data_IF_288948535555
#
_entry.id   IF_288948535555
#
_cell.length_a   1.000
_cell.length_b   1.000
_cell.length_c   1.000
_cell.angle_alpha   90.00
_cell.angle_beta   90.00
_cell.angle_gamma   90.00
#
_symmetry.space_group_name_H-M   'P 1'
#
loop_
_entity.id
_entity.type
_entity.pdbx_description
1 polymer ?
#
# COMPACT_ATOMS: atom_id res chain seq x y z
N UNK A 1 21.44 9.47 14.65
CA UNK A 1 20.31 9.24 14.45
C UNK A 1 19.06 10.22 13.58
N UNK A 2 18.52 9.02 12.79
CA UNK A 2 18.06 9.80 11.26
C UNK A 2 16.70 11.16 11.81
N UNK A 3 16.57 12.36 11.05
CA UNK A 3 15.65 13.31 11.64
C UNK A 3 14.68 12.28 10.98
N UNK A 4 12.80 12.21 12.03
CA UNK A 4 11.82 11.91 11.40
C UNK A 4 11.64 12.56 10.27
N UNK A 5 9.93 11.82 9.51
CA UNK A 5 9.54 12.22 8.38
C UNK A 5 8.83 13.78 8.55
N UNK A 6 8.27 14.24 9.37
CA UNK A 6 7.79 15.44 10.10
C UNK A 6 8.79 16.66 10.13
N UNK A 7 10.35 16.35 10.32
CA UNK A 7 11.32 17.62 10.42
C UNK A 7 11.20 18.00 9.15
N UNK A 8 10.88 17.58 7.85
CA UNK A 8 10.59 17.91 6.64
C UNK A 8 9.78 18.96 5.76
N UNK A 9 8.69 19.24 7.27
CA UNK A 9 7.65 19.90 6.58
C UNK A 9 7.79 21.37 5.83
N UNK A 10 7.42 21.25 4.63
CA UNK A 10 7.76 23.23 4.15
C UNK A 10 8.70 23.00 3.50
N UNK A 11 9.34 21.88 3.46
CA UNK A 11 10.35 21.75 1.90
C UNK A 11 9.77 21.82 0.54
N UNK A 12 10.05 22.88 -0.34
CA UNK A 12 9.48 22.56 -1.76
C UNK A 12 10.99 22.00 -2.97
N UNK A 13 10.84 21.41 -3.14
CA UNK A 13 11.55 21.16 -4.32
C UNK A 13 10.63 20.09 -5.81
N UNK A 14 11.26 20.40 -6.82
CA UNK A 14 10.77 20.48 -8.17
C UNK A 14 10.28 18.65 -8.29
N UNK A 15 9.05 18.23 -8.59
CA UNK A 15 7.98 17.15 -8.26
C UNK A 15 8.90 16.10 -9.60
N UNK A 16 9.64 16.47 -10.26
CA UNK A 16 10.08 15.78 -11.63
C UNK A 16 11.73 15.28 -11.07
N UNK A 17 11.89 16.07 -10.15
CA UNK A 17 13.77 15.77 -9.95
C UNK A 17 13.24 14.53 -8.20
N UNK A 18 12.35 14.85 -7.96
CA UNK A 18 12.06 14.10 -6.60
C UNK A 18 11.83 12.76 -7.07
N UNK A 19 10.80 12.43 -8.07
CA UNK A 19 10.52 11.67 -8.20
C UNK A 19 11.61 10.36 -8.98
N UNK A 20 12.01 11.15 -9.94
CA UNK A 20 13.36 10.46 -10.53
C UNK A 20 14.10 9.99 -9.15
N UNK A 21 14.54 10.77 -8.26
CA UNK A 21 15.29 10.09 -6.85
C UNK A 21 14.43 9.22 -5.88
N UNK A 22 13.42 9.21 -6.05
CA UNK A 22 12.75 8.38 -5.28
C UNK A 22 12.60 6.96 -6.32
N UNK A 23 12.61 6.96 -7.53
CA UNK A 23 12.61 5.45 -8.50
C UNK A 23 13.72 5.09 -8.53
N UNK A 24 14.77 5.88 -9.10
CA UNK A 24 16.48 5.73 -9.95
C UNK A 24 17.16 4.98 -8.21
N UNK A 25 17.56 6.19 -7.15
CA UNK A 25 18.36 6.03 -5.88
C UNK A 25 17.80 5.81 -5.10
N UNK A 26 16.16 5.42 -4.87
CA UNK A 26 16.14 5.28 -3.35
C UNK A 26 14.92 3.94 -3.69
N UNK A 27 14.96 3.29 -4.61
CA UNK A 27 14.28 1.96 -4.89
C UNK A 27 12.76 2.20 -4.25
N UNK A 28 12.12 3.15 -4.20
CA UNK A 28 10.81 2.94 -3.88
C UNK A 28 9.17 2.65 -4.62
N UNK A 29 9.79 2.40 -6.18
CA UNK A 29 8.87 1.76 -7.35
C UNK A 29 9.49 0.20 -7.70
N UNK A 30 10.62 0.01 -6.85
CA UNK A 30 11.48 -1.60 -7.48
C UNK A 30 9.83 -2.37 -6.86
N UNK A 31 9.46 -3.42 -8.29
CA UNK A 31 8.97 -4.46 -7.84
C UNK A 31 9.88 -5.85 -7.50
N UNK A 32 10.76 -5.61 -7.14
CA UNK A 32 11.83 -6.74 -7.35
C UNK A 32 11.05 -7.65 -5.09
N UNK A 33 11.71 -8.86 -5.58
CA UNK A 33 12.06 -9.05 -4.23
C UNK A 33 13.41 -8.09 -3.21
N UNK A 34 14.18 -8.54 -3.75
CA UNK A 34 14.97 -7.83 -3.00
C UNK A 34 15.08 -6.15 -3.68
N UNK A 35 14.64 -5.37 -2.69
CA UNK A 35 14.82 -3.81 -2.87
C UNK A 35 15.70 -3.19 -1.08
N UNK A 36 16.23 -2.29 -1.74
CA UNK A 36 16.79 -1.44 -0.79
C UNK A 36 16.42 -0.36 0.06
N UNK A 37 14.97 0.00 -1.03
CA UNK A 37 13.80 0.59 0.03
C UNK A 37 13.47 -0.33 1.07
N UNK A 38 13.09 -1.82 1.04
CA UNK A 38 12.54 -2.62 1.99
C UNK A 38 13.43 -2.99 2.75
N UNK A 39 15.01 -2.55 2.89
CA UNK A 39 16.26 -2.76 3.81
C UNK A 39 16.02 -1.95 4.73
N UNK A 40 16.19 -0.22 4.04
CA UNK A 40 16.05 1.09 4.68
C UNK A 40 14.89 1.20 5.93
N UNK A 41 13.79 0.45 5.21
CA UNK A 41 12.59 0.30 6.36
C UNK A 41 12.46 -0.52 7.22
N UNK A 42 12.95 -1.67 7.05
CA UNK A 42 12.99 -2.82 7.97
C UNK A 42 14.01 -1.79 9.37
N UNK A 43 15.23 -1.68 8.68
CA UNK A 43 16.33 -0.63 9.40
C UNK A 43 15.70 0.53 10.35
N UNK A 44 14.68 0.93 9.73
CA UNK A 44 13.97 2.23 10.65
C UNK A 44 13.46 1.87 12.05
N UNK A 45 12.60 0.08 11.69
CA UNK A 45 11.68 0.14 13.16
C UNK A 45 12.13 -1.64 13.05
N UNK A 46 12.47 -2.02 14.51
CA UNK A 46 13.11 -3.36 14.84
C UNK A 46 11.74 -3.55 15.58
N UNK A 47 10.72 -3.59 14.97
CA UNK A 47 9.00 -4.49 15.53
C UNK A 47 9.40 -6.04 15.24
N UNK A 48 9.22 -6.76 16.18
CA UNK A 48 9.42 -8.21 15.88
C UNK A 48 8.19 -8.94 16.21
N UNK A 49 6.99 -7.98 15.93
CA UNK A 49 5.65 -8.82 16.33
C UNK A 49 5.12 -7.99 14.78
N UNK A 50 5.94 -7.67 13.47
CA UNK A 50 5.49 -7.18 12.74
C UNK A 50 6.24 -7.51 11.58
N UNK A 51 5.91 -8.24 10.19
CA UNK A 51 6.85 -8.46 9.49
C UNK A 51 6.25 -7.55 8.46
N UNK A 52 7.24 -7.13 7.50
CA UNK A 52 7.38 -6.51 6.76
C UNK A 52 7.89 -7.11 5.45
N UNK A 53 7.26 -7.50 4.11
CA UNK A 53 7.13 -8.47 3.51
C UNK A 53 6.72 -7.33 1.85
N UNK A 54 7.74 -7.80 1.14
CA UNK A 54 7.51 -7.42 -0.97
C UNK A 54 7.13 -8.06 -1.47
N UNK A 55 6.22 -8.03 -2.24
CA UNK A 55 5.78 -8.65 -3.52
C UNK A 55 4.79 -8.61 -4.42
N UNK A 56 4.82 -9.14 -5.78
CA UNK A 56 4.03 -8.68 -6.70
C UNK A 56 3.10 -9.28 -7.24
N UNK A 57 2.02 -8.92 -7.73
CA UNK A 57 0.82 -9.79 -8.80
C UNK A 57 1.05 -9.25 -10.25
N UNK A 58 1.03 -9.84 -11.30
CA UNK A 58 0.92 -9.36 -12.54
C UNK A 58 -0.52 -9.53 -12.65
N UNK A 59 -1.33 -8.42 -13.33
CA UNK A 59 -2.31 -8.37 -13.27
C UNK A 59 -3.14 -8.94 -14.97
N UNK A 60 -2.17 -8.54 -15.93
CA UNK A 60 -1.99 -9.10 -17.37
C UNK A 60 -2.31 -10.58 -17.53
N UNK A 61 -1.66 -11.24 -16.33
CA UNK A 61 -1.70 -12.46 -16.36
C UNK A 61 -2.63 -13.47 -15.11
N UNK A 62 -2.39 -12.42 -14.24
CA UNK A 62 -4.40 -13.06 -12.73
C UNK A 62 -5.48 -13.20 -13.52
N UNK A 63 -5.92 -11.82 -14.42
CA UNK A 63 -6.87 -11.08 -14.52
C UNK A 63 -8.12 -12.42 -15.56
N UNK A 64 -7.15 -12.76 -16.58
CA UNK A 64 -7.85 -13.57 -17.65
C UNK A 64 -7.85 -15.37 -17.20
N UNK A 65 -7.08 -15.59 -15.88
CA UNK A 65 -7.18 -16.59 -14.94
C UNK A 65 -8.88 -16.24 -14.34
N UNK A 66 -8.90 -15.43 -13.64
CA UNK A 66 -10.01 -15.30 -12.56
C UNK A 66 -11.31 -15.04 -13.68
N UNK A 67 -11.12 -14.23 -14.53
CA UNK A 67 -12.23 -13.66 -15.25
C UNK A 67 -13.21 -15.26 -15.95
N UNK A 68 -12.50 -16.25 -16.05
CA UNK A 68 -12.79 -17.25 -16.28
C UNK A 68 -13.03 -19.04 -15.31
N UNK A 69 -13.19 -17.78 -13.92
CA UNK A 69 -13.55 -19.35 -13.41
C UNK A 69 -12.13 -20.58 -13.16
N UNK A 70 -11.03 -20.25 -13.46
CA UNK A 70 -10.28 -21.55 -13.55
C UNK A 70 -9.48 -21.20 -12.63
N UNK A 71 -10.17 -22.28 -11.61
CA UNK A 71 -10.07 -22.19 -10.27
C UNK A 71 -8.45 -23.16 -9.79
N UNK A 72 -8.49 -24.20 -11.08
CA UNK A 72 -6.93 -24.72 -11.10
C UNK A 72 -5.54 -24.17 -11.29
N UNK A 73 -5.92 -23.46 -12.44
CA UNK A 73 -4.94 -22.30 -12.77
C UNK A 73 -4.49 -21.07 -11.83
N UNK A 74 -5.59 -20.57 -10.87
CA UNK A 74 -5.69 -19.69 -10.23
C UNK A 74 -4.76 -19.97 -8.92
N UNK A 75 -5.34 -21.60 -8.80
CA UNK A 75 -4.54 -22.48 -7.21
C UNK A 75 -2.70 -22.25 -7.70
N UNK A 76 -2.48 -22.64 -8.97
CA UNK A 76 -1.43 -22.94 -9.50
C UNK A 76 -0.53 -21.27 -9.58
N UNK A 77 -1.30 -20.50 -9.68
CA UNK A 77 -0.72 -19.10 -9.95
C UNK A 77 -0.06 -18.21 -8.35
N UNK A 78 -1.13 -18.48 -8.14
CA UNK A 78 -1.16 -18.03 -6.13
C UNK A 78 0.27 -18.96 -5.22
N UNK A 79 0.39 -20.35 -5.67
CA UNK A 79 1.24 -21.15 -4.98
C UNK A 79 2.69 -20.40 -5.66
N UNK A 80 2.80 -19.48 -6.90
CA UNK A 80 4.01 -19.63 -7.31
C UNK A 80 4.95 -18.01 -7.33
N UNK A 81 3.23 -17.52 -6.79
CA UNK A 81 3.55 -15.81 -5.98
C UNK A 81 4.81 -15.65 -5.17
N UNK A 82 6.17 -15.07 -5.70
CA UNK A 82 6.93 -14.44 -4.82
C UNK A 82 6.94 -13.61 -4.53
N UNK A 83 7.77 -13.55 -2.57
CA UNK A 83 8.12 -12.30 -1.95
C UNK A 83 9.16 -12.38 -1.47
N UNK A 84 10.23 -11.38 -0.84
CA UNK A 84 11.30 -11.13 -0.66
C UNK A 84 11.00 -10.32 1.08
N UNK A 85 11.35 -10.94 1.82
CA UNK A 85 11.71 -9.91 2.94
C UNK A 85 13.46 -9.74 3.84
N UNK A 86 13.36 -9.59 4.71
CA UNK A 86 14.64 -8.91 5.46
C UNK A 86 14.41 -9.84 6.86
N UNK A 87 15.08 -10.42 7.04
CA UNK A 87 15.54 -10.63 8.53
C UNK A 87 16.74 -10.25 9.19
N UNK A 88 16.54 -10.12 10.61
CA UNK A 88 17.43 -9.53 11.66
C UNK A 88 18.42 -10.68 11.90
N UNK A 89 19.70 -10.68 11.58
CA UNK A 89 20.75 -11.89 12.26
C UNK A 89 20.88 -11.27 13.33
N UNK A 90 20.62 -12.14 14.33
CA UNK A 90 20.93 -12.04 16.21
C UNK A 90 22.05 -11.94 16.57
N UNK A 91 22.80 -12.04 15.88
CA UNK A 91 24.32 -12.60 16.02
C UNK A 91 24.73 -11.31 15.17
N UNK A 92 25.27 -11.28 14.08
CA UNK A 92 25.82 -10.14 13.73
C UNK A 92 25.48 -8.62 13.64
N UNK A 93 23.64 -8.83 13.95
CA UNK A 93 23.11 -7.68 14.12
C UNK A 93 23.12 -7.21 12.81
N UNK A 94 23.24 -7.73 11.32
CA UNK A 94 22.81 -7.50 9.93
C UNK A 94 21.51 -7.72 9.10
N UNK A 95 20.61 -7.32 8.65
CA UNK A 95 19.79 -7.70 7.89
C UNK A 95 20.21 -8.72 6.77
N UNK A 96 20.00 -10.22 6.61
CA UNK A 96 19.84 -11.09 5.78
C UNK A 96 18.83 -11.01 4.62
N UNK A 97 18.43 -10.78 3.42
CA UNK A 97 17.97 -10.90 2.53
C UNK A 97 17.13 -12.68 2.19
N UNK A 98 15.89 -12.84 2.40
CA UNK A 98 15.43 -13.79 1.85
C UNK A 98 14.13 -13.65 0.96
N UNK A 99 14.13 -14.69 -0.32
CA UNK A 99 13.36 -14.84 -1.47
C UNK A 99 12.34 -16.08 -1.34
N UNK A 100 11.14 -15.96 -1.09
CA UNK A 100 10.48 -17.51 -0.41
C UNK A 100 8.85 -17.22 -1.37
N UNK A 101 7.99 -18.46 -1.59
CA UNK A 101 6.52 -17.78 -2.02
C UNK A 101 5.75 -17.40 -1.29
N UNK A 102 4.80 -16.46 -1.24
CA UNK A 102 4.91 -15.14 -0.91
C UNK A 102 3.54 -16.69 0.09
N UNK A 103 2.83 -17.44 -0.76
CA UNK A 103 1.79 -18.52 0.32
C UNK A 103 2.16 -19.12 1.50
N UNK A 104 4.15 -19.61 1.47
CA UNK A 104 4.53 -20.44 2.42
C UNK A 104 5.21 -19.30 3.84
N UNK A 105 5.63 -17.74 3.33
CA UNK A 105 6.00 -16.68 3.83
C UNK A 105 4.29 -16.25 4.87
N UNK A 106 3.23 -15.79 4.14
CA UNK A 106 2.17 -15.96 4.76
C UNK A 106 1.88 -17.03 5.71
N UNK A 107 1.78 -18.02 5.74
CA UNK A 107 1.19 -19.65 6.39
C UNK A 107 2.84 -19.76 7.72
N UNK A 108 3.59 -19.52 7.89
CA UNK A 108 4.86 -19.63 8.31
C UNK A 108 4.81 -17.97 9.88
N UNK A 109 4.52 -16.86 9.06
CA UNK A 109 3.85 -15.62 9.64
C UNK A 109 2.79 -15.62 10.55
N UNK A 110 1.76 -15.94 9.93
CA UNK A 110 0.43 -16.56 10.40
C UNK A 110 0.64 -17.44 11.59
N UNK A 111 1.16 -18.79 11.70
CA UNK A 111 1.56 -19.53 12.30
C UNK A 111 2.14 -19.29 13.75
N UNK A 112 3.00 -18.04 13.65
CA UNK A 112 4.16 -17.20 14.36
C UNK A 112 3.11 -15.75 15.09
N UNK A 113 1.27 -15.94 14.31
CA UNK A 113 0.79 -15.12 15.25
C UNK A 113 1.00 -13.29 14.79
N UNK A 114 2.19 -13.02 14.16
CA UNK A 114 2.65 -11.89 13.63
C UNK A 114 1.42 -11.08 12.61
N UNK A 115 1.99 -9.90 13.17
CA UNK A 115 0.84 -8.92 11.88
C UNK A 115 1.94 -9.18 10.71
N UNK A 116 1.48 -9.11 9.53
CA UNK A 116 2.25 -9.49 8.43
C UNK A 116 1.65 -7.52 7.62
N UNK A 117 2.42 -6.86 7.12
CA UNK A 117 2.56 -5.93 6.12
C UNK A 117 3.08 -6.16 5.12
N UNK A 118 2.02 -5.89 3.83
CA UNK A 118 2.56 -6.59 2.44
C UNK A 118 2.79 -5.07 1.94
N UNK A 119 3.95 -4.58 0.92
CA UNK A 119 4.00 -3.87 0.47
C UNK A 119 3.71 -4.93 -0.75
N UNK A 120 3.00 -4.53 -1.39
CA UNK A 120 2.06 -5.48 -2.93
C UNK A 120 2.09 -4.48 -4.23
N UNK A 121 3.02 -4.58 -4.72
CA UNK A 121 2.97 -4.61 -6.37
C UNK A 121 2.10 -4.99 -7.04
N UNK A 122 1.13 -4.36 -7.86
CA UNK A 122 -0.11 -4.89 -9.33
C UNK A 122 0.76 -4.30 -10.23
N UNK A 123 1.81 -5.05 -11.03
CA UNK A 123 2.41 -5.54 -11.92
C UNK A 123 0.81 -5.10 -13.57
N UNK A 124 1.53 -4.60 -14.24
CA UNK A 124 0.43 -4.35 -15.59
C UNK A 124 -0.68 -3.56 -15.10
N UNK A 125 -1.17 -3.26 -13.95
CA UNK A 125 -2.39 -2.90 -13.43
C UNK A 125 -3.85 -2.23 -13.93
N UNK A 126 -3.13 -1.56 -15.19
CA UNK A 126 -4.37 -0.75 -16.33
C UNK A 126 -3.16 -0.03 -17.49
N UNK A 127 -4.01 0.42 -18.33
CA UNK A 127 -3.52 1.30 -19.48
C UNK A 127 -3.47 2.70 -19.18
N UNK A 128 -2.74 3.24 -19.20
CA UNK A 128 -2.68 4.56 -19.05
C UNK A 128 -1.90 5.48 -20.73
N UNK A 129 -2.90 6.96 -21.19
CA UNK A 129 -2.39 6.85 -22.24
C UNK A 129 -2.09 8.65 -22.48
N UNK A 130 -0.41 8.66 -22.51
CA UNK A 130 0.19 9.82 -22.77
C UNK A 130 0.72 9.85 -24.26
N UNK A 131 0.47 10.97 -24.31
CA UNK A 131 0.84 11.83 -25.58
C UNK A 131 0.81 10.67 -27.06
N UNK A 132 -0.70 10.30 -27.08
CA UNK A 132 -1.35 9.45 -27.80
C UNK A 132 -0.82 8.04 -27.94
N UNK A 133 0.34 8.03 -26.55
CA UNK A 133 0.80 6.53 -26.86
C UNK A 133 0.07 5.73 -25.39
N UNK A 134 -0.11 4.67 -25.40
CA UNK A 134 -0.66 3.92 -24.71
C UNK A 134 0.23 3.02 -24.07
N UNK A 135 0.27 3.03 -22.64
CA UNK A 135 1.52 1.94 -21.95
C UNK A 135 0.93 1.31 -20.97
N UNK A 136 0.98 -0.18 -20.15
CA UNK A 136 1.05 -0.27 -18.88
C UNK A 136 1.62 0.51 -18.04
N UNK A 137 0.33 0.64 -17.11
CA UNK A 137 1.28 1.52 -15.56
C UNK A 137 0.87 0.34 -14.86
N UNK A 138 1.73 0.93 -13.66
CA UNK A 138 2.54 -0.06 -12.36
C UNK A 138 1.36 1.03 -11.22
N UNK A 139 0.94 0.36 -9.98
CA UNK A 139 0.53 0.28 -9.05
C UNK A 139 0.83 -0.02 -7.68
N UNK A 140 1.23 0.13 -6.73
CA UNK A 140 1.60 -0.30 -5.57
C UNK A 140 0.36 0.05 -4.50
N UNK A 141 0.29 -1.66 -4.00
CA UNK A 141 -1.12 -1.56 -2.47
C UNK A 141 -0.05 -1.83 -1.38
N UNK A 142 -1.27 -1.50 -0.39
CA UNK A 142 -0.55 -1.89 0.92
C UNK A 142 -1.39 -3.31 1.82
N UNK A 143 -1.21 -4.59 1.84
CA UNK A 143 -2.26 -4.87 2.62
C UNK A 143 -1.71 -5.47 3.92
N UNK A 144 -2.64 -5.46 4.91
CA UNK A 144 -2.21 -5.68 6.36
C UNK A 144 -3.23 -6.74 6.81
N UNK A 145 -2.33 -7.70 7.79
CA UNK A 145 -3.14 -8.79 7.75
C UNK A 145 -2.84 -8.88 9.30
N UNK A 146 -3.80 -8.31 10.22
CA UNK A 146 -3.83 -8.14 11.78
C UNK A 146 -4.30 -9.34 12.41
N UNK A 147 -3.61 -9.65 13.57
CA UNK A 147 -4.21 -11.19 14.23
C UNK A 147 -4.86 -11.05 15.29
N UNK A 148 -6.06 -12.18 14.75
CA UNK A 148 -6.98 -11.96 15.92
C UNK A 148 -7.08 -13.27 16.70
N UNK A 149 -8.21 -13.17 17.81
CA UNK A 149 -8.07 -14.54 18.49
C UNK A 149 -8.10 -15.48 17.77
N UNK A 150 -9.11 -15.81 16.81
CA UNK A 150 -9.06 -17.04 15.90
C UNK A 150 -8.98 -16.28 14.34
N UNK A 151 -7.81 -16.61 13.93
CA UNK A 151 -7.73 -16.02 12.67
C UNK A 151 -6.75 -14.88 12.32
N UNK A 152 -7.35 -13.99 11.50
CA UNK A 152 -6.65 -12.83 10.66
C UNK A 152 -7.55 -11.88 10.49
N UNK A 153 -7.45 -10.63 10.39
CA UNK A 153 -8.04 -9.70 9.71
C UNK A 153 -7.35 -9.18 8.61
N UNK A 154 -7.97 -8.94 7.73
CA UNK A 154 -7.22 -8.13 5.73
C UNK A 154 -7.34 -7.14 6.20
N UNK A 155 -7.03 -6.00 5.57
CA UNK A 155 -7.21 -4.87 5.01
C UNK A 155 -6.43 -4.48 3.68
N UNK A 156 -6.97 -3.58 2.80
CA UNK A 156 -6.67 -3.77 1.65
C UNK A 156 -6.37 -1.83 1.19
N UNK A 157 -5.43 -1.77 0.85
CA UNK A 157 -5.25 -0.15 0.53
C UNK A 157 -4.73 -0.01 -0.65
N UNK A 158 -5.82 1.07 -1.40
CA UNK A 158 -5.26 1.47 -2.61
C UNK A 158 -4.80 3.24 -2.77
N UNK A 159 -4.46 3.48 -2.88
CA UNK A 159 -3.83 5.26 -2.37
C UNK A 159 -5.11 5.74 -3.66
N UNK A 160 -5.68 5.62 -4.62
CA UNK A 160 -6.86 5.87 -5.18
C UNK A 160 -8.39 6.28 -4.63
N UNK A 161 -8.06 5.69 -3.36
CA UNK A 161 -9.38 5.36 -2.37
C UNK A 161 -10.58 5.42 -2.78
N UNK A 162 -11.40 6.20 -3.11
CA UNK A 162 -12.70 5.85 -3.16
C UNK A 162 -13.04 5.60 -4.64
N UNK A 163 -11.91 6.60 -5.80
CA UNK A 163 -12.36 6.01 -7.20
C UNK A 163 -11.82 4.58 -7.83
N UNK A 164 -11.22 3.74 -6.64
CA UNK A 164 -11.40 2.76 -6.99
C UNK A 164 -12.21 1.69 -6.94
N UNK A 165 -14.15 2.34 -6.14
CA UNK A 165 -14.53 1.97 -6.13
C UNK A 165 -15.75 1.68 -7.22
N UNK A 166 -15.20 2.36 -8.38
CA UNK A 166 -16.11 2.53 -9.68
C UNK A 166 -15.41 1.21 -10.54
N UNK A 167 -13.77 0.82 -10.48
CA UNK A 167 -13.06 0.42 -11.13
C UNK A 167 -13.63 -1.04 -11.68
N UNK A 168 -14.42 -1.06 -12.14
CA UNK A 168 -14.74 -2.93 -12.15
C UNK A 168 -14.76 -3.41 -13.92
N UNK A 169 -13.60 -2.51 -14.65
CA UNK A 169 -13.57 -3.20 -16.06
C UNK A 169 -11.91 -3.43 -15.88
N UNK A 170 -11.33 -4.15 -16.32
CA UNK A 170 -9.57 -3.67 -16.48
C UNK A 170 -9.49 -4.05 -18.05
N UNK A 171 -8.97 -3.25 -18.48
CA UNK A 171 -8.66 -2.81 -20.46
C UNK A 171 -6.80 -3.69 -20.09
N UNK A 172 -6.78 -4.59 -20.87
CA UNK A 172 -5.47 -4.44 -21.16
C UNK A 172 -4.80 -5.14 -23.10
N UNK A 173 -3.53 -4.76 -23.39
CA UNK A 173 -3.15 -5.24 -24.80
C UNK A 173 -3.67 -6.55 -25.18
N UNK A 174 -4.46 -6.98 -26.44
CA UNK A 174 -4.31 -8.31 -27.07
C UNK A 174 -3.27 -8.62 -27.59
N UNK A 175 -1.99 -7.64 -27.41
CA UNK A 175 -0.53 -7.95 -27.72
C UNK A 175 0.42 -7.06 -26.66
N UNK A 176 1.44 -7.91 -25.61
CA UNK A 176 1.96 -6.64 -25.38
C UNK A 176 3.08 -6.42 -26.21
N UNK A 177 3.47 -6.79 -27.09
CA UNK A 177 4.75 -6.48 -28.29
C UNK A 177 3.71 -5.26 -28.78
N UNK A 178 2.38 -5.26 -29.72
CA UNK A 178 2.45 -4.95 -30.83
C UNK A 178 1.08 -3.37 -29.95
N UNK A 179 0.48 -3.48 -29.07
CA UNK A 179 0.00 -2.37 -27.91
C UNK A 179 -0.76 -1.97 -29.09
N UNK A 180 -1.54 -2.30 -29.94
CA UNK A 180 -2.23 -1.56 -30.96
C UNK A 180 -4.26 -1.54 -30.52
N UNK A 181 -4.64 -3.20 -29.91
CA UNK A 181 -5.90 -3.59 -29.66
C UNK A 181 -6.17 -3.73 -28.09
N UNK A 182 -7.00 -3.15 -27.75
CA UNK A 182 -7.30 -3.96 -26.29
C UNK A 182 -8.51 -4.37 -26.36
N UNK A 183 -8.38 -5.28 -24.96
CA UNK A 183 -9.84 -6.01 -24.79
C UNK A 183 -10.03 -5.68 -23.19
N UNK A 184 -11.27 -5.53 -23.17
CA UNK A 184 -11.98 -5.54 -22.02
C UNK A 184 -12.60 -6.79 -20.83
N UNK A 185 -12.14 -6.80 -19.45
CA UNK A 185 -12.76 -7.65 -18.50
C UNK A 185 -13.69 -7.18 -17.92
N UNK A 186 -14.81 -7.53 -17.73
CA UNK A 186 -15.92 -6.92 -16.95
C UNK A 186 -15.80 -7.77 -15.42
N UNK A 187 -16.64 -6.93 -14.39
CA UNK A 187 -16.69 -7.71 -13.13
C UNK A 187 -17.39 -6.98 -12.45
N UNK A 188 -18.16 -7.74 -11.24
CA UNK A 188 -19.31 -7.00 -10.78
C UNK A 188 -18.90 -6.34 -9.17
N UNK A 189 -17.14 -6.21 -9.52
CA UNK A 189 -16.67 -5.75 -8.25
C UNK A 189 -15.37 -4.94 -8.38
N UNK A 190 -14.91 -4.04 -7.87
CA UNK A 190 -13.48 -3.98 -7.85
C UNK A 190 -11.88 -4.65 -8.03
N UNK A 191 -11.21 -4.69 -9.15
CA UNK A 191 -10.48 -5.68 -9.24
C UNK A 191 -9.33 -5.94 -8.33
N UNK A 192 -9.16 -5.13 -7.40
CA UNK A 192 -8.30 -5.16 -6.31
C UNK A 192 -8.98 -6.82 -5.23
N UNK A 193 -10.06 -5.85 -5.02
CA UNK A 193 -11.42 -6.47 -4.02
C UNK A 193 -11.64 -7.87 -4.88
N UNK A 194 -11.57 -8.33 -6.10
CA UNK A 194 -11.65 -9.31 -6.43
C UNK A 194 -10.50 -10.37 -6.69
N UNK A 195 -9.00 -9.80 -6.57
CA UNK A 195 -7.87 -10.52 -6.17
C UNK A 195 -7.47 -10.50 -5.11
N UNK A 196 -8.05 -9.71 -3.92
CA UNK A 196 -8.01 -10.60 -2.59
C UNK A 196 -9.17 -11.11 -2.28
N UNK A 197 -10.26 -11.11 -2.74
CA UNK A 197 -11.09 -12.56 -2.48
C UNK A 197 -10.34 -13.93 -2.93
N UNK A 198 -10.09 -13.67 -4.19
CA UNK A 198 -9.48 -15.24 -4.63
C UNK A 198 -7.97 -15.60 -4.41
N UNK A 199 -7.45 -14.27 -3.95
CA UNK A 199 -6.26 -15.00 -2.82
C UNK A 199 -6.47 -15.18 -1.21
N UNK A 200 -7.53 -14.97 -0.58
CA UNK A 200 -7.69 -15.81 0.91
C UNK A 200 -8.74 -16.34 0.11
N UNK A 201 -9.62 -16.86 -0.58
CA UNK A 201 -10.41 -18.17 -0.63
C UNK A 201 -9.16 -19.00 -1.12
N UNK A 202 -8.26 -19.15 -1.93
CA UNK A 202 -6.98 -19.95 -1.73
C UNK A 202 -6.37 -20.46 -0.72
N UNK A 203 -5.89 -19.49 0.07
CA UNK A 203 -5.57 -19.66 1.11
C UNK A 203 -6.71 -20.27 2.45
N UNK A 204 -7.55 -19.86 1.89
CA UNK A 204 -8.88 -20.92 3.56
C UNK A 204 -8.69 -22.15 2.62
N UNK A 205 -8.92 -22.36 1.68
CA UNK A 205 -9.06 -23.75 0.83
C UNK A 205 -7.54 -24.87 1.06
N UNK A 206 -5.99 -24.24 1.31
CA UNK A 206 -5.20 -25.00 1.35
C UNK A 206 -4.56 -24.98 2.50
N UNK A 207 -5.06 -23.76 3.65
CA UNK A 207 -4.57 -24.21 5.21
C UNK A 207 -5.94 -23.90 5.84
N UNK A 208 -6.00 -24.33 7.34
CA UNK A 208 -6.77 -24.10 8.36
C UNK A 208 -7.19 -22.66 8.61
N UNK A 209 -6.40 -21.55 8.74
CA UNK A 209 -6.16 -20.19 8.73
C UNK A 209 -7.39 -19.07 8.02
N UNK A 210 -7.92 -19.02 9.21
CA UNK A 210 -9.26 -17.84 8.65
C UNK A 210 -8.84 -16.66 8.58
N UNK A 211 -9.14 -15.92 7.28
CA UNK A 211 -8.74 -14.69 6.97
C UNK A 211 -10.28 -14.14 6.67
N UNK A 212 -10.81 -12.86 8.11
CA UNK A 212 -11.31 -12.19 7.50
C UNK A 212 -11.52 -10.91 6.84
N UNK A 213 -12.45 -10.75 5.56
CA UNK A 213 -11.73 -9.70 4.37
C UNK A 213 -13.47 -9.93 3.54
N UNK A 214 -13.73 -8.67 3.33
CA UNK A 214 -15.14 -8.18 2.38
C UNK A 214 -14.45 -6.71 1.54
N UNK A 215 -15.67 -6.67 0.77
CA UNK A 215 -15.66 -5.44 -0.17
C UNK A 215 -15.83 -3.93 0.42
N UNK A 216 -16.27 -3.93 1.88
CA UNK A 216 -16.81 -3.07 2.48
C UNK A 216 -15.44 -2.00 2.91
N UNK A 217 -15.55 -1.08 3.08
CA UNK A 217 -14.95 0.12 3.40
C UNK A 217 -14.45 -0.34 5.26
N UNK A 218 -14.38 -1.06 6.20
CA UNK A 218 -13.89 -1.69 6.87
C UNK A 218 -12.81 -2.38 6.70
N UNK A 219 -12.95 -2.77 5.20
CA UNK A 219 -11.74 -3.83 4.70
C UNK A 219 -10.73 -3.12 3.80
N UNK A 220 -11.22 -1.77 2.88
CA UNK A 220 -11.06 -1.62 1.94
C UNK A 220 -10.44 -0.54 2.06
N UNK A 221 -9.18 0.19 1.77
CA UNK A 221 -9.22 2.00 1.90
C UNK A 221 -10.10 2.61 0.79
N UNK A 222 -11.13 3.51 1.45
CA UNK A 222 -12.45 3.98 0.08
C UNK A 222 -12.27 5.29 0.96
N UNK A 223 -11.54 6.13 1.69
CA UNK A 223 -10.94 7.04 1.92
C UNK A 223 -10.77 8.20 0.34
N UNK A 224 -10.58 9.75 1.02
CA UNK A 224 -9.88 10.18 0.11
C UNK A 224 -9.04 9.90 -0.90
N UNK A 225 -9.29 10.16 -2.51
CA UNK A 225 -8.44 10.07 -3.58
C UNK A 225 -6.91 10.30 -2.89
N UNK A 226 -6.14 9.73 -2.65
CA UNK A 226 -4.74 10.65 -1.95
C UNK A 226 -3.70 11.00 -3.11
N UNK A 227 -3.96 10.35 -4.48
CA UNK A 227 -3.23 10.77 -5.21
C UNK A 227 -4.23 11.23 -6.59
N UNK A 228 -5.20 12.27 -6.23
CA UNK A 228 -5.70 13.12 -7.13
C UNK A 228 -4.82 14.30 -7.51
N UNK A 229 -4.70 14.29 -9.03
CA UNK A 229 -3.87 15.25 -9.17
C UNK A 229 -2.50 14.61 -9.53
N UNK A 230 -2.34 13.45 -9.51
CA UNK A 230 -0.74 12.74 -9.17
C UNK A 230 -0.33 12.45 -11.21
N UNK A 231 0.09 12.68 -12.05
CA UNK A 231 0.37 12.47 -13.54
C UNK A 231 1.93 11.61 -13.73
N UNK A 232 2.31 11.24 -12.11
CA UNK A 232 3.49 10.92 -12.13
C UNK A 232 3.97 9.83 -11.44
N UNK A 233 3.24 9.10 -10.79
CA UNK A 233 3.53 7.79 -10.28
C UNK A 233 4.09 7.76 -8.42
N UNK A 234 3.27 8.52 -7.90
CA UNK A 234 3.52 8.93 -6.66
C UNK A 234 3.41 7.35 -5.73
N UNK A 235 2.09 6.82 -6.45
CA UNK A 235 1.78 5.55 -5.66
C UNK A 235 2.65 4.56 -5.19
N UNK A 236 4.07 4.43 -5.62
CA UNK A 236 5.13 4.09 -5.07
C UNK A 236 5.38 4.33 -3.57
N UNK A 237 5.07 5.67 -3.21
CA UNK A 237 5.97 5.62 -1.66
C UNK A 237 4.44 5.63 -0.42
N UNK A 238 3.22 5.82 -1.06
CA UNK A 238 2.15 5.30 -0.06
C UNK A 238 2.25 3.84 0.60
N UNK A 239 2.82 3.03 0.17
CA UNK A 239 3.34 2.01 0.90
C UNK A 239 4.51 1.98 1.92
N UNK A 240 5.50 3.20 2.17
CA UNK A 240 6.47 3.46 2.64
C UNK A 240 6.37 4.24 3.65
N UNK A 241 5.25 5.38 3.26
CA UNK A 241 4.63 6.52 4.35
C UNK A 241 3.78 5.53 5.46
N UNK A 242 2.71 4.19 5.10
CA UNK A 242 1.94 4.03 5.41
C UNK A 242 2.51 2.82 6.72
N UNK A 243 3.89 2.23 5.74
CA UNK A 243 4.50 1.76 6.84
C UNK A 243 5.38 2.48 7.47
N UNK A 244 5.60 3.47 8.09
CA UNK A 244 6.09 4.54 9.00
C UNK A 244 5.30 4.90 10.08
N UNK A 245 4.09 5.36 9.47
CA UNK A 245 3.10 5.80 10.43
C UNK A 245 2.91 4.46 11.07
N UNK A 246 2.55 3.50 10.52
CA UNK A 246 2.20 2.36 11.44
C UNK A 246 2.95 1.85 12.30
N UNK A 247 4.13 2.06 12.03
CA UNK A 247 5.49 1.99 13.53
C UNK A 247 5.43 2.86 14.44
N UNK A 248 5.59 4.34 13.53
CA UNK A 248 5.58 5.41 15.15
C UNK A 248 4.02 5.09 15.63
N UNK A 249 3.09 4.84 15.50
CA UNK A 249 2.00 4.74 16.00
C UNK A 249 1.30 3.93 16.76
N UNK A 250 2.49 2.55 16.64
CA UNK A 250 1.98 1.19 16.68
C UNK A 250 2.03 0.82 18.58
N UNK A 251 2.17 1.92 19.29
CA UNK A 251 2.15 1.77 20.62
C UNK A 251 1.80 3.22 21.32
N UNK A 252 1.88 4.22 20.10
CA UNK A 252 1.22 5.66 20.83
C UNK A 252 0.51 5.94 20.42
N UNK A 253 -0.65 5.99 21.45
CA UNK A 253 -1.56 7.14 20.83
C UNK A 253 -1.23 8.70 20.85
N UNK A 254 -2.12 9.15 19.41
CA UNK A 254 -2.06 10.64 18.61
C UNK A 254 -3.25 11.30 19.61
N UNK A 255 -2.82 12.51 20.14
CA UNK A 255 -3.88 13.45 20.43
C UNK A 255 -3.63 14.53 19.39
N UNK A 256 -4.82 14.86 18.72
CA UNK A 256 -4.84 16.25 17.58
C UNK A 256 -6.01 16.91 18.22
N UNK A 257 -5.44 18.59 18.28
CA UNK A 257 -6.57 19.18 19.29
C UNK A 257 -7.22 18.07 19.86
N UNK A 258 -8.64 18.47 20.50
CA UNK A 258 -9.26 17.82 21.56
C UNK A 258 -9.56 16.04 20.97
N UNK A 259 -9.71 15.59 19.96
CA UNK A 259 -9.55 14.10 19.31
C UNK A 259 -8.57 13.63 19.63
N UNK A 260 -8.38 12.25 20.33
CA UNK A 260 -7.65 11.08 20.74
C UNK A 260 -7.97 10.16 19.89
N UNK A 261 -6.52 9.61 19.10
CA UNK A 261 -6.15 8.48 18.32
C UNK A 261 -5.80 7.28 19.10
N UNK A 262 -6.37 6.70 18.88
CA UNK A 262 -5.65 5.18 19.64
C UNK A 262 -4.02 4.20 18.88
N UNK A 263 -3.45 3.78 19.37
CA UNK A 263 -2.40 2.86 18.49
C UNK A 263 -3.10 2.71 17.23
N UNK A 264 -1.95 2.36 16.06
CA UNK A 264 -2.42 2.08 15.25
C UNK A 264 -3.06 0.79 14.92
N UNK A 265 -2.87 -0.23 16.01
CA UNK A 265 -3.06 -1.96 16.32
C UNK A 265 -4.17 -1.40 16.73
N UNK A 266 -4.39 -0.76 17.62
CA UNK A 266 -6.05 -0.58 18.29
C UNK A 266 -7.46 0.47 17.36
N UNK A 267 -6.76 0.95 16.31
CA UNK A 267 -7.55 1.07 15.61
C UNK A 267 -7.72 0.36 14.56
N UNK A 268 -7.10 -0.32 13.75
CA UNK A 268 -7.43 -1.27 13.03
C UNK A 268 -7.75 -2.34 13.64
N UNK A 269 -7.71 -3.40 14.77
CA UNK A 269 -8.60 -3.69 15.31
C UNK A 269 -9.90 -3.26 15.43
N UNK A 270 -10.28 -2.19 15.87
CA UNK A 270 -11.58 -1.64 15.74
C UNK A 270 -12.42 -0.99 14.19
N UNK A 271 -11.65 -2.07 13.61
CA UNK A 271 -12.25 -1.35 11.84
C UNK A 271 -11.99 0.50 11.33
N UNK A 272 -11.22 0.61 12.12
CA UNK A 272 -10.68 2.04 12.47
C UNK A 272 -9.83 2.75 11.23
N UNK A 273 -10.14 1.44 9.85
CA UNK A 273 -8.79 1.85 8.55
C UNK A 273 -8.85 3.18 8.06
N UNK A 274 -9.80 4.01 7.49
CA UNK A 274 -10.11 5.24 7.06
C UNK A 274 -9.55 6.56 8.22
N UNK A 275 -10.25 6.20 9.27
CA UNK A 275 -9.23 7.58 10.09
C UNK A 275 -7.69 7.02 10.34
N UNK A 276 -7.51 5.79 10.62
CA UNK A 276 -5.72 5.40 10.61
C UNK A 276 -5.42 5.94 9.40
N UNK A 277 -5.53 5.90 8.41
CA UNK A 277 -5.04 6.72 7.07
C UNK A 277 -4.94 7.80 6.99
N UNK A 278 -6.09 8.86 7.27
CA UNK A 278 -6.19 9.96 7.14
C UNK A 278 -5.25 10.85 8.18
N UNK A 279 -4.77 9.98 9.89
CA UNK A 279 -4.16 10.83 10.91
C UNK A 279 -2.62 10.57 10.43
N UNK A 280 -2.13 9.83 9.74
CA UNK A 280 -0.94 9.87 8.73
C UNK A 280 -0.88 11.51 8.31
N UNK A 281 -1.69 11.32 7.01
CA UNK A 281 -1.57 12.72 6.17
C UNK A 281 -1.55 13.84 6.97
N UNK A 282 -2.29 13.88 8.34
CA UNK A 282 -2.24 15.04 9.19
C UNK A 282 -0.36 15.68 9.54
N UNK A 283 0.17 14.89 9.53
CA UNK A 283 1.53 15.24 9.65
C UNK A 283 2.46 15.64 8.20
N UNK A 284 1.66 15.93 7.28
CA UNK A 284 2.20 16.37 5.71
C UNK A 284 1.90 17.57 5.42
N UNK A 285 0.47 18.42 6.12
CA UNK A 285 -0.08 19.42 6.02
C UNK A 285 -0.81 20.34 7.30
N UNK A 286 -0.57 20.92 7.73
CA UNK A 286 -1.41 21.45 8.70
C UNK A 286 -2.25 22.23 8.31
N UNK A 287 -2.29 22.21 7.57
CA UNK A 287 -3.97 22.99 6.67
C UNK A 287 -4.87 21.53 6.64
N UNK A 288 -4.47 20.56 6.02
CA UNK A 288 -4.58 19.34 6.11
C UNK A 288 -5.14 18.90 7.63
N UNK A 289 -4.40 18.90 8.39
CA UNK A 289 -4.46 18.49 9.97
C UNK A 289 -5.74 19.51 10.44
N UNK A 290 -5.89 21.15 10.23
CA UNK A 290 -7.05 21.72 10.74
C UNK A 290 -8.05 21.23 9.95
N UNK A 291 -8.03 21.50 9.12
CA UNK A 291 -9.53 20.78 8.16
C UNK A 291 -9.88 19.48 8.56
N UNK A 292 -9.26 18.76 8.43
CA UNK A 292 -9.63 17.29 9.28
C UNK A 292 -10.20 17.11 10.45
N UNK A 293 -9.51 17.85 11.20
CA UNK A 293 -10.19 18.20 12.54
C UNK A 293 -11.62 18.91 12.26
N UNK A 294 -11.29 20.25 11.92
CA UNK A 294 -13.33 20.81 11.69
C UNK A 294 -14.11 19.64 10.96
N UNK A 295 -13.23 18.82 10.18
CA UNK A 295 -14.87 17.81 9.27
C UNK A 295 -14.83 16.93 10.67
N UNK A 296 -14.20 16.61 11.28
CA UNK A 296 -14.80 15.59 12.23
C UNK A 296 -14.96 16.11 13.42
N UNK A 297 -14.86 17.14 13.73
CA UNK A 297 -15.73 17.56 14.98
C UNK A 297 -17.04 17.88 14.83
N UNK A 298 -17.69 18.91 13.33
CA UNK A 298 -18.48 19.47 13.26
C UNK A 298 -19.61 18.71 12.43
N UNK A 299 -19.10 17.74 11.95
CA UNK A 299 -19.85 17.23 10.62
C UNK A 299 -19.43 15.31 10.76
N UNK A 300 -18.27 15.05 10.73
CA UNK A 300 -18.23 13.28 11.12
C UNK A 300 -18.56 13.30 9.62
N UNK A 301 -18.33 13.51 8.21
CA UNK A 301 -18.72 13.65 7.32
C UNK A 301 -17.20 13.20 6.67
N UNK A 302 -17.01 11.88 6.26
CA UNK A 302 -15.83 11.70 5.33
C UNK A 302 -15.98 12.28 3.50
N UNK A 303 -16.84 12.47 3.34
CA UNK A 303 -17.15 12.72 2.24
C UNK A 303 -16.37 13.88 1.53
N UNK A 304 -16.54 14.74 2.82
CA UNK A 304 -15.54 16.02 3.01
C UNK A 304 -14.00 16.13 3.07
N UNK A 305 -13.89 15.06 3.33
CA UNK A 305 -12.33 14.85 2.91
C UNK A 305 -11.81 14.39 2.05
N UNK A 306 -12.17 13.47 1.13
CA UNK A 306 -12.15 13.62 -0.05
C UNK A 306 -12.41 15.04 -0.92
N UNK A 307 -13.62 15.44 -1.17
CA UNK A 307 -13.19 16.93 -1.83
C UNK A 307 -12.05 18.24 -1.57
N UNK A 308 -11.47 17.52 -0.11
CA UNK A 308 -10.55 19.00 0.21
C UNK A 308 -9.24 18.41 -0.56
N UNK A 309 -9.08 16.84 -0.02
CA UNK A 309 -7.60 16.25 -0.92
C UNK A 309 -7.81 16.88 -2.78
N UNK A 310 -9.26 16.28 -2.68
CA UNK A 310 -9.56 16.77 -4.33
C UNK A 310 -9.09 18.15 -4.56
N UNK A 311 -9.45 19.37 -4.09
CA UNK A 311 -9.30 20.64 -4.00
C UNK A 311 -7.92 21.11 -4.07
N UNK A 312 -6.63 20.05 -3.31
CA UNK A 312 -5.44 20.75 -2.91
C UNK A 312 -4.94 19.86 -4.55
N UNK A 313 -5.19 18.91 -5.30
CA UNK A 313 -4.87 18.46 -6.38
C UNK A 313 -3.35 17.75 -6.24
N UNK A 314 -2.63 18.32 -7.04
CA UNK A 314 -1.04 18.03 -7.35
C UNK A 314 -0.52 18.56 -6.12
N UNK A 315 -1.18 19.67 -5.27
CA UNK A 315 0.10 20.38 -4.58
C UNK A 315 0.03 19.48 -3.13
N UNK A 316 -1.15 18.53 -2.81
CA UNK A 316 -1.30 17.13 -1.85
C UNK A 316 -0.06 16.27 -2.27
N UNK A 317 -0.39 15.69 -3.02
CA UNK A 317 0.82 14.34 -3.65
C UNK A 317 2.55 15.22 -3.71
N UNK A 318 2.73 16.90 -4.19
CA UNK A 318 3.71 17.70 -4.00
C UNK A 318 4.22 17.01 -2.38
N UNK A 319 3.39 17.71 -1.76
CA UNK A 319 3.88 17.71 0.11
C UNK A 319 4.48 16.64 0.11
N UNK A 320 3.53 15.19 -0.33
CA UNK A 320 3.63 13.77 0.41
C UNK A 320 5.28 13.41 -0.45
N UNK A 321 5.69 13.39 -1.80
CA UNK A 321 7.13 13.10 -2.70
C UNK A 321 7.75 14.13 -1.66
N UNK A 322 7.43 15.43 -1.52
CA UNK A 322 9.59 16.20 -1.14
C UNK A 322 9.84 15.51 -0.11
N UNK A 323 8.37 15.21 1.34
CA UNK A 323 8.68 15.42 2.55
C UNK A 323 9.50 13.35 2.81
N UNK A 324 8.81 12.81 1.54
CA UNK A 324 9.10 11.55 1.73
C UNK A 324 10.49 11.00 0.74
N UNK A 325 10.83 11.96 -0.05
CA UNK A 325 12.19 11.92 -0.69
C UNK A 325 13.42 12.41 0.10
N UNK A 326 12.67 13.70 0.68
CA UNK A 326 13.87 13.99 1.95
C UNK A 326 14.46 13.77 3.36
N UNK A 327 13.45 12.35 3.15
CA UNK A 327 13.42 11.70 4.51
C UNK A 327 14.49 10.75 4.23
N UNK A 328 13.77 9.74 3.33
CA UNK A 328 15.06 9.01 2.62
C UNK A 328 16.11 8.92 1.60
N UNK A 329 16.44 10.38 1.87
CA UNK A 329 17.49 10.76 0.81
C UNK A 329 18.57 11.14 2.42
N UNK A 330 18.62 10.51 3.57
CA UNK A 330 19.40 11.24 4.88
C UNK A 330 20.58 10.19 3.93
N UNK A 331 21.97 10.66 4.61
CA UNK A 331 23.14 10.13 4.62
C UNK A 331 22.76 8.68 5.55
N UNK A 332 21.80 8.39 6.52
CA UNK A 332 21.62 7.07 7.34
C UNK A 332 21.29 5.92 6.01
N UNK A 333 20.70 6.37 5.04
CA UNK A 333 20.10 5.45 3.94
C UNK A 333 21.01 5.20 2.71
N UNK A 334 22.02 6.24 2.33
CA UNK A 334 23.00 6.25 1.56
C UNK A 334 24.11 5.68 1.84
N UNK A 335 23.88 4.01 2.54
CA UNK A 335 24.81 3.32 2.61
C UNK A 335 25.90 3.01 1.60
#
# INVERSE_FOLDING_TARGET
MYKPLKSFKGKTNKIKDDIKLAYDDLDCGSCEPHSDNHLRLRKMFNNTNVSLVQGSIDYHRFIPICHKDDRVKLKKYFEKLKCGFYERNKTTKTYDFYEWTLFETLKVEFKKKKIVYLMFDALNYGIEEENKKKDYEHHSLVVIFIPLKKGYHAYLINSHGVDTKDYTTYERFTSIYKRQKTINYDFHNNIDVVMMKDFIDFFKLSTKIKIRYNKTENHNYHGANLQHGDNYGVCCLFPTIIWYYFNLYYKKTVKLGQMKFDTSINMLKKNQLIPFIHLIFTDFDSKYETKLLTIMTNTNCPKKVDRMVEKLNYRFTKKILNMTVAFLSQKYFKC
#
